data_IF_686436427586
#
_entry.id   IF_686436427586
#
_cell.length_a   1.000
_cell.length_b   1.000
_cell.length_c   1.000
_cell.angle_alpha   90.00
_cell.angle_beta   90.00
_cell.angle_gamma   90.00
#
_symmetry.space_group_name_H-M   'P 1'
#
loop_
_entity.id
_entity.type
_entity.pdbx_description
1 polymer ?
#
# COMPACT_ATOMS: atom_id res chain seq x y z
N UNK A 1 -5.08 -78.29 2.76
CA UNK A 1 -6.21 -77.85 1.73
C UNK A 1 -6.74 -76.50 2.29
N UNK A 2 -6.70 -75.08 2.48
CA UNK A 2 -7.31 -74.17 1.28
C UNK A 2 -8.91 -73.80 2.22
N UNK A 3 -8.77 -72.69 2.20
CA UNK A 3 -8.77 -71.21 2.07
C UNK A 3 -8.86 -70.11 2.77
N UNK A 4 -7.83 -69.13 2.41
CA UNK A 4 -7.56 -67.58 2.57
C UNK A 4 -8.66 -67.09 2.44
N UNK A 5 -9.50 -66.24 3.26
CA UNK A 5 -10.34 -64.77 2.98
C UNK A 5 -9.33 -63.47 3.73
N UNK A 6 -9.17 -62.97 3.16
CA UNK A 6 -8.59 -61.27 3.12
C UNK A 6 -9.85 -60.51 3.20
N UNK A 7 -9.30 -59.41 4.15
CA UNK A 7 -10.19 -58.23 4.62
C UNK A 7 -9.20 -56.98 4.93
N UNK A 8 -8.93 -56.21 3.88
CA UNK A 8 -8.50 -54.68 3.73
C UNK A 8 -9.34 -54.01 4.69
N UNK A 9 -8.69 -53.29 5.94
CA UNK A 9 -9.45 -52.50 6.09
C UNK A 9 -8.76 -51.06 5.90
N UNK A 10 -10.29 -50.01 4.90
CA UNK A 10 -9.67 -48.66 4.94
C UNK A 10 -8.95 -47.79 5.86
N UNK A 11 -7.99 -46.95 5.13
CA UNK A 11 -7.55 -45.94 5.51
C UNK A 11 -8.41 -44.78 5.54
N UNK A 12 -8.85 -44.35 6.74
CA UNK A 12 -9.48 -42.83 6.96
C UNK A 12 -8.46 -42.24 6.27
N UNK A 13 -8.71 -41.67 5.56
CA UNK A 13 -7.19 -40.10 5.40
C UNK A 13 -8.00 -38.98 6.19
N UNK A 14 -8.04 -38.35 7.22
CA UNK A 14 -7.94 -36.74 7.42
C UNK A 14 -7.58 -35.98 6.68
N UNK A 15 -8.25 -35.44 5.93
CA UNK A 15 -7.76 -34.21 5.24
C UNK A 15 -7.87 -32.98 5.46
N UNK A 16 -6.99 -32.42 6.93
CA UNK A 16 -6.92 -30.95 7.58
C UNK A 16 -6.84 -30.15 6.07
N UNK A 17 -8.22 -29.47 5.81
CA UNK A 17 -8.44 -28.49 4.91
C UNK A 17 -7.93 -26.96 6.29
N UNK A 18 -6.57 -26.81 5.97
CA UNK A 18 -5.71 -25.35 6.27
C UNK A 18 -6.58 -24.36 5.68
N UNK A 19 -7.55 -23.57 5.84
CA UNK A 19 -7.75 -22.43 5.71
C UNK A 19 -7.38 -21.01 5.79
N UNK A 20 -6.15 -21.23 4.94
CA UNK A 20 -5.10 -19.24 5.14
C UNK A 20 -6.30 -18.76 4.43
N UNK A 21 -6.87 -18.25 6.03
CA UNK A 21 -7.54 -16.87 5.56
C UNK A 21 -6.31 -15.89 5.17
N UNK A 22 -6.51 -15.49 4.36
CA UNK A 22 -5.50 -14.12 4.04
C UNK A 22 -5.93 -12.80 4.66
N UNK A 23 -5.24 -12.57 5.93
CA UNK A 23 -5.31 -11.13 6.88
C UNK A 23 -5.56 -10.58 5.37
N UNK A 24 -6.96 -9.83 5.34
CA UNK A 24 -7.08 -8.33 4.84
C UNK A 24 -5.71 -7.29 5.27
N UNK A 25 -4.80 -6.77 3.91
CA UNK A 25 -3.86 -6.10 4.27
C UNK A 25 -4.62 -4.94 4.71
N UNK A 26 -4.07 -4.36 5.61
CA UNK A 26 -4.38 -2.93 6.47
C UNK A 26 -3.53 -1.91 6.15
N UNK A 27 -4.07 -0.66 5.61
CA UNK A 27 -3.59 0.27 5.51
C UNK A 27 -3.02 0.86 6.70
N UNK A 28 -3.80 1.01 8.33
CA UNK A 28 -3.00 1.27 9.39
C UNK A 28 -1.59 1.38 8.86
N UNK A 29 -0.78 2.02 9.48
CA UNK A 29 0.79 1.95 9.44
C UNK A 29 1.19 1.12 10.62
N UNK A 30 1.64 0.06 10.69
CA UNK A 30 2.43 -0.16 11.91
C UNK A 30 3.23 1.04 12.70
N UNK A 31 3.27 0.15 13.95
CA UNK A 31 4.04 1.36 14.72
C UNK A 31 5.61 2.10 14.50
N UNK A 32 5.80 3.18 14.63
CA UNK A 32 7.19 3.67 13.68
C UNK A 32 7.06 3.81 12.04
N UNK A 33 6.15 3.38 11.42
CA UNK A 33 5.76 3.55 10.36
C UNK A 33 5.29 4.81 9.81
N UNK A 34 4.42 5.61 8.39
CA UNK A 34 3.73 5.84 7.96
C UNK A 34 2.92 5.68 6.76
N UNK A 35 1.61 5.90 6.56
CA UNK A 35 1.27 5.52 5.08
C UNK A 35 0.63 6.38 4.24
N UNK A 36 1.00 5.86 2.80
CA UNK A 36 0.08 6.68 2.35
C UNK A 36 -0.91 5.64 1.54
N UNK A 37 -2.33 6.38 1.37
CA UNK A 37 -3.09 5.81 0.46
C UNK A 37 -3.40 6.30 -0.56
N UNK A 38 -3.58 5.44 -1.75
CA UNK A 38 -3.84 6.12 -3.20
C UNK A 38 -4.93 5.52 -4.10
N UNK A 39 -6.22 6.13 -4.19
CA UNK A 39 -7.21 5.20 -4.95
C UNK A 39 -6.83 5.99 -6.44
N UNK A 40 -7.06 5.76 -7.51
CA UNK A 40 -6.85 5.78 -8.81
C UNK A 40 -8.56 5.23 -9.49
N UNK A 41 -9.03 6.31 -10.25
CA UNK A 41 -10.24 6.19 -11.17
C UNK A 41 -10.06 4.94 -11.79
N UNK A 42 -9.35 4.70 -12.37
CA UNK A 42 -8.99 3.10 -13.43
C UNK A 42 -8.26 2.05 -12.51
N UNK A 43 -8.20 2.10 -11.01
CA UNK A 43 -8.36 1.04 -10.30
C UNK A 43 -6.77 0.48 -11.09
N UNK A 44 -6.11 0.98 -11.76
CA UNK A 44 -4.92 -0.10 -12.15
C UNK A 44 -3.15 0.99 -11.87
N UNK A 45 -3.05 -0.16 -11.04
CA UNK A 45 -1.73 0.45 -9.95
C UNK A 45 -0.38 -0.17 -10.53
N UNK A 46 -0.40 -0.69 -12.09
CA UNK A 46 0.42 -1.27 -12.53
C UNK A 46 1.80 -0.36 -12.66
N UNK A 47 2.94 -0.54 -12.22
CA UNK A 47 3.63 0.30 -12.80
C UNK A 47 3.93 1.93 -11.94
N UNK A 48 2.92 2.22 -10.94
CA UNK A 48 2.65 2.84 -10.11
C UNK A 48 3.65 2.92 -8.70
N UNK A 49 4.60 3.85 -8.15
CA UNK A 49 5.11 3.65 -7.13
C UNK A 49 5.74 5.14 -6.26
N UNK A 50 6.21 5.09 -5.26
CA UNK A 50 5.74 6.55 -4.30
C UNK A 50 7.63 6.51 -4.45
N UNK A 51 8.37 7.68 -4.96
CA UNK A 51 9.60 8.14 -4.99
C UNK A 51 9.40 9.11 -3.52
N UNK A 52 10.23 8.47 -2.81
CA UNK A 52 10.70 8.96 -1.18
C UNK A 52 11.97 9.40 -0.71
N UNK A 53 12.06 10.51 -0.21
CA UNK A 53 13.17 11.61 0.22
C UNK A 53 13.24 12.08 1.31
N UNK A 54 14.45 11.89 2.49
CA UNK A 54 14.62 13.67 3.13
C UNK A 54 15.38 14.31 2.82
N UNK A 55 14.86 15.23 3.68
CA UNK A 55 15.67 16.76 3.27
C UNK A 55 17.12 16.35 3.60
N UNK A 56 18.28 17.06 2.90
CA UNK A 56 17.73 18.30 1.90
C UNK A 56 17.70 17.54 0.53
N UNK A 57 16.70 16.48 0.11
CA UNK A 57 16.63 16.39 -1.43
C UNK A 57 17.33 14.53 -1.30
N UNK A 58 17.29 13.87 -0.05
CA UNK A 58 18.44 12.46 -0.23
C UNK A 58 17.18 11.32 -0.39
N UNK A 59 17.24 10.77 -1.29
CA UNK A 59 16.25 9.68 -1.77
C UNK A 59 16.43 8.36 -0.92
N UNK A 60 15.56 7.75 -0.63
CA UNK A 60 15.14 6.69 0.43
C UNK A 60 16.29 5.59 0.12
N UNK A 61 16.79 4.65 1.30
CA UNK A 61 17.69 3.46 0.46
C UNK A 61 17.16 2.47 -0.34
N UNK A 62 17.52 2.68 -1.46
CA UNK A 62 16.92 1.51 -2.76
C UNK A 62 15.66 1.84 -3.39
N UNK A 63 15.64 3.59 -3.13
CA UNK A 63 14.45 4.10 -4.05
C UNK A 63 15.22 4.91 -4.86
N UNK A 64 14.93 4.74 -6.27
CA UNK A 64 15.35 5.74 -7.02
C UNK A 64 14.30 6.28 -7.90
N UNK A 65 14.36 7.06 -9.12
CA UNK A 65 13.58 7.36 -9.90
C UNK A 65 12.94 6.31 -10.87
N UNK A 66 13.83 5.38 -11.36
CA UNK A 66 13.32 4.43 -12.17
C UNK A 66 13.02 2.84 -11.48
N UNK A 67 13.00 2.79 -9.71
CA UNK A 67 12.72 1.91 -8.85
C UNK A 67 11.70 2.59 -7.98
N UNK A 68 10.65 3.38 -8.00
CA UNK A 68 10.26 3.90 -6.94
C UNK A 68 9.70 2.46 -6.02
N UNK A 69 9.34 3.09 -4.40
CA UNK A 69 8.74 1.93 -3.67
C UNK A 69 7.27 1.43 -4.41
N UNK A 70 7.58 0.11 -4.82
CA UNK A 70 6.14 -0.63 -4.89
C UNK A 70 5.39 -0.60 -3.75
N UNK A 71 3.79 -1.00 -3.91
CA UNK A 71 3.04 -0.71 -2.90
C UNK A 71 2.80 -1.92 -2.00
N UNK A 72 3.15 -1.74 -0.56
CA UNK A 72 2.91 -2.54 -0.07
C UNK A 72 1.25 -3.39 0.60
N UNK A 73 0.54 -2.71 -0.25
CA UNK A 73 -0.69 -3.77 -0.23
C UNK A 73 -1.91 -2.87 -0.78
N UNK A 74 -3.16 -3.62 -0.71
CA UNK A 74 -3.90 -3.15 -1.08
C UNK A 74 -5.63 -3.39 -0.46
N UNK A 75 -6.35 -2.23 -0.42
CA UNK A 75 -7.47 -2.11 0.53
C UNK A 75 -8.30 -1.69 -0.66
N UNK A 76 -9.82 -1.50 0.12
CA UNK A 76 -10.72 -1.15 -0.64
C UNK A 76 -10.94 0.24 -1.17
N UNK A 77 -10.20 1.41 -0.58
CA UNK A 77 -9.65 2.77 -1.07
C UNK A 77 -8.96 2.26 -2.34
N UNK A 78 -7.46 1.61 -2.06
CA UNK A 78 -6.81 1.55 -3.47
C UNK A 78 -5.32 0.96 -2.79
N UNK A 79 -4.53 1.69 -3.41
CA UNK A 79 -3.20 0.92 -2.76
C UNK A 79 -2.37 1.88 -1.93
N UNK A 80 -1.62 1.14 -0.85
CA UNK A 80 -0.70 1.88 -0.01
C UNK A 80 0.55 1.66 -0.10
N UNK A 81 1.59 2.48 0.45
CA UNK A 81 2.71 2.13 0.96
C UNK A 81 3.01 2.74 2.59
N UNK A 82 3.98 1.74 2.91
CA UNK A 82 4.40 1.75 4.41
C UNK A 82 5.91 2.37 4.11
N UNK A 83 6.28 3.50 4.67
CA UNK A 83 7.14 3.58 4.80
C UNK A 83 8.06 3.88 6.34
N UNK A 84 9.41 3.55 7.13
CA UNK A 84 9.56 3.43 7.82
C UNK A 84 10.24 5.53 8.76
N UNK A 85 9.44 6.10 9.56
CA UNK A 85 9.27 7.67 9.98
C UNK A 85 10.96 7.65 10.01
N UNK A 86 11.43 6.54 10.88
CA UNK A 86 13.32 7.49 10.84
C UNK A 86 13.64 7.18 9.70
N UNK A 87 13.70 6.79 8.15
CA UNK A 87 14.46 7.30 7.44
C UNK A 87 13.67 8.80 6.70
N UNK A 88 13.31 8.89 6.97
CA UNK A 88 13.31 10.56 6.83
C UNK A 88 13.48 11.42 7.83
N UNK A 89 14.39 11.09 8.61
CA UNK A 89 15.21 11.78 9.67
C UNK A 89 14.84 12.18 11.22
N UNK A 90 15.56 13.06 11.96
CA UNK A 90 14.62 13.26 12.95
C UNK A 90 13.72 14.22 12.99
N UNK A 91 13.73 15.23 12.16
CA UNK A 91 12.47 16.02 11.37
C UNK A 91 11.26 15.26 10.69
N UNK A 92 10.97 14.22 10.63
CA UNK A 92 10.16 13.56 9.92
C UNK A 92 9.56 13.75 9.06
N UNK A 93 9.86 15.00 8.31
CA UNK A 93 9.05 15.90 6.88
C UNK A 93 9.15 14.29 6.13
N UNK A 94 8.43 13.75 5.41
CA UNK A 94 8.33 12.75 4.49
C UNK A 94 7.91 13.32 3.32
N UNK A 95 9.02 13.14 1.94
CA UNK A 95 8.92 14.43 0.75
C UNK A 95 8.64 12.68 0.19
N UNK A 96 7.10 13.33 -0.71
CA UNK A 96 7.19 12.25 -1.49
C UNK A 96 6.45 12.55 -3.28
N UNK A 97 6.65 11.90 -4.11
CA UNK A 97 6.13 11.62 -5.34
C UNK A 97 5.13 10.54 -6.03
N UNK A 98 3.74 10.41 -5.78
CA UNK A 98 3.44 9.06 -6.79
C UNK A 98 3.89 9.40 -8.24
N UNK A 99 4.39 7.99 -8.84
CA UNK A 99 4.52 8.33 -10.62
C UNK A 99 4.20 6.90 -10.82
N UNK A 100 4.26 6.55 -12.24
CA UNK A 100 4.47 5.82 -13.43
C UNK A 100 5.48 5.93 -14.28
N UNK A 101 6.50 5.82 -14.06
CA UNK A 101 7.71 5.94 -15.42
C UNK A 101 8.03 8.14 -14.85
N UNK A 102 7.91 8.54 -16.30
CA UNK A 102 7.92 10.07 -16.18
C UNK A 102 6.51 10.78 -15.92
N UNK A 103 5.25 10.12 -15.68
CA UNK A 103 4.18 10.24 -15.54
C UNK A 103 3.88 10.10 -13.96
N UNK A 104 3.47 11.59 -13.69
CA UNK A 104 3.64 12.38 -12.03
C UNK A 104 2.07 12.19 -11.69
N UNK A 105 1.68 11.83 -10.23
CA UNK A 105 0.06 12.52 -10.31
C UNK A 105 0.25 14.14 -9.76
N UNK A 106 -0.72 13.74 -8.57
CA UNK A 106 -0.86 15.36 -7.95
C UNK A 106 -0.62 16.53 -8.73
N UNK A 107 -0.61 16.88 -10.11
CA UNK A 107 -0.15 17.60 -11.01
C UNK A 107 1.34 17.84 -10.80
N UNK A 108 2.09 16.98 -10.94
CA UNK A 108 2.94 16.72 -10.98
C UNK A 108 4.34 17.36 -10.20
N UNK A 109 3.98 17.51 -8.75
CA UNK A 109 4.52 18.34 -7.76
C UNK A 109 5.30 17.74 -6.80
N UNK A 110 6.17 18.22 -6.09
CA UNK A 110 6.90 17.56 -4.68
C UNK A 110 5.62 17.78 -3.99
N UNK A 111 5.43 16.58 -3.08
CA UNK A 111 4.46 16.65 -2.19
C UNK A 111 4.92 16.59 -0.90
N UNK A 112 4.60 16.40 0.43
CA UNK A 112 5.70 16.30 1.74
C UNK A 112 4.37 16.81 2.66
N UNK A 113 3.99 15.66 3.67
CA UNK A 113 3.83 16.00 5.12
C UNK A 113 4.58 15.48 6.58
N UNK A 114 4.21 16.31 7.11
CA UNK A 114 4.63 16.30 8.75
C UNK A 114 4.44 14.70 9.40
N UNK A 115 5.25 13.57 9.39
CA UNK A 115 5.18 12.44 9.52
C UNK A 115 4.98 12.00 11.32
N UNK A 116 5.44 13.36 11.95
CA UNK A 116 5.65 13.27 13.11
C UNK A 116 4.07 13.75 14.12
N UNK A 117 3.34 14.20 13.13
CA UNK A 117 2.06 14.63 13.29
C UNK A 117 0.97 13.48 12.85
N UNK A 118 1.55 13.66 11.75
CA UNK A 118 -0.12 12.33 10.62
C UNK A 118 0.87 10.95 10.32
N UNK A 119 0.51 10.11 11.20
CA UNK A 119 0.64 8.71 10.64
C UNK A 119 0.12 8.59 9.24
N UNK A 120 -0.91 8.58 8.80
CA UNK A 120 -1.79 8.15 7.92
C UNK A 120 -2.09 9.20 6.87
N UNK A 121 -1.66 8.99 5.60
CA UNK A 121 -2.39 10.02 4.36
C UNK A 121 -3.36 9.66 3.55
N UNK A 122 -4.48 10.27 2.80
CA UNK A 122 -5.02 9.49 1.85
C UNK A 122 -4.53 10.63 0.57
N UNK A 123 -4.66 9.89 -0.80
CA UNK A 123 -4.37 10.82 -1.88
C UNK A 123 -5.46 10.15 -3.13
N UNK A 124 -6.29 10.97 -3.47
CA UNK A 124 -6.92 10.59 -4.55
C UNK A 124 -6.37 11.15 -6.44
N UNK A 125 -6.43 10.02 -7.35
CA UNK A 125 -5.44 10.74 -8.50
C UNK A 125 -6.06 11.93 -9.39
N UNK A 126 -5.39 12.69 -9.86
CA UNK A 126 -5.90 13.80 -10.02
C UNK A 126 -5.97 15.02 -9.25
N UNK A 127 -6.47 14.42 -7.82
CA UNK A 127 -6.28 15.75 -6.75
C UNK A 127 -4.82 16.06 -6.30
N UNK A 128 -4.72 17.22 -6.22
CA UNK A 128 -3.66 17.95 -5.62
C UNK A 128 -3.34 17.76 -4.00
N UNK A 129 -4.72 17.68 -3.59
CA UNK A 129 -4.76 17.97 -2.04
C UNK A 129 -4.54 16.43 -1.24
N UNK A 130 -3.97 16.91 0.26
CA UNK A 130 -3.84 15.53 1.18
C UNK A 130 -4.86 15.39 1.40
N UNK A 131 -5.31 14.34 2.29
CA UNK A 131 -6.39 13.65 3.35
C UNK A 131 -5.77 13.43 4.46
N UNK A 132 -6.17 13.79 5.46
CA UNK A 132 -5.80 13.13 6.67
C UNK A 132 -6.87 11.98 7.24
N UNK A 133 -8.03 12.02 6.74
CA UNK A 133 -8.69 10.53 7.14
C UNK A 133 -9.39 10.13 5.84
N UNK A 134 -9.98 8.63 5.54
CA UNK A 134 -10.55 8.25 4.96
C UNK A 134 -11.98 8.82 4.50
N UNK A 135 -12.40 9.03 4.83
CA UNK A 135 -13.86 9.84 4.95
C UNK A 135 -13.65 10.66 4.21
N UNK A 136 -13.19 12.19 4.55
CA UNK A 136 -12.86 13.00 3.65
C UNK A 136 -12.63 12.91 2.61
N UNK A 137 -11.41 11.84 2.04
CA UNK A 137 -10.88 11.44 1.19
C UNK A 137 -11.84 10.78 0.18
N UNK A 138 -12.67 9.75 0.74
CA UNK A 138 -13.76 9.31 -0.29
C UNK A 138 -14.94 10.45 -0.20
N UNK A 139 -15.44 11.27 0.45
CA UNK A 139 -16.52 12.40 0.66
C UNK A 139 -15.63 13.06 -0.78
N UNK A 140 -14.25 13.68 -1.13
CA UNK A 140 -14.16 14.17 -1.93
C UNK A 140 -14.18 13.53 -3.76
N UNK A 141 -13.46 12.44 -3.24
CA UNK A 141 -13.63 11.75 -4.77
C UNK A 141 -15.04 11.25 -5.07
N UNK A 142 -16.07 11.26 -4.02
CA UNK A 142 -17.63 11.65 -4.13
C UNK A 142 -18.33 12.88 -5.05
N UNK A 143 -17.61 13.97 -4.59
CA UNK A 143 -17.62 15.07 -5.20
C UNK A 143 -16.97 15.80 -6.17
N UNK A 144 -15.75 15.17 -6.95
CA UNK A 144 -15.45 14.88 -7.95
C UNK A 144 -15.35 13.56 -8.36
N UNK A 145 -16.15 12.73 -8.84
CA UNK A 145 -16.34 11.54 -9.46
C UNK A 145 -15.34 11.07 -10.38
N UNK A 146 -14.51 10.12 -10.57
CA UNK A 146 -14.16 9.19 -11.80
C UNK A 146 -14.71 9.79 -13.13
N UNK A 147 -14.42 10.31 -14.16
CA UNK A 147 -14.60 10.30 -15.50
C UNK A 147 -14.74 9.25 -16.49
#
# INVERSE_FOLDING_TARGET
MQTSTLLKALITGIIAAGTSGAALATSNPPEGKVAINYNRCDNNYEGWGAHLWKDPGIPLTGIEWQKPMAPSGKTDFGVFWHADLKDFGSKGKVNYIIHKGDTKDQGGRDMSFDGTATKEIWVNNGDRKIYTSLDDAKKARAETPCK
#
